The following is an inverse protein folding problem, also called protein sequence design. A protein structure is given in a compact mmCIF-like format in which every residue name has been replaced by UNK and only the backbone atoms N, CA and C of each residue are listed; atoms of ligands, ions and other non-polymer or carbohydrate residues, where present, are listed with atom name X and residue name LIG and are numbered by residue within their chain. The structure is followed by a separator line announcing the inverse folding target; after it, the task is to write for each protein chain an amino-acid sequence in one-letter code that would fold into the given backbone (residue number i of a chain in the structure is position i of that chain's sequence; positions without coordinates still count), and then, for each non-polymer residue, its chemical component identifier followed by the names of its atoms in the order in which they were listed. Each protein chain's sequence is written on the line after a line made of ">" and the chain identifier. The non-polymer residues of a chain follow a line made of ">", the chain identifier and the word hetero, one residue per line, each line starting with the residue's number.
data_IF_959643809796
#
_entry.id   IF_959643809796
#
_cell.length_a   1.000
_cell.length_b   1.000
_cell.length_c   1.000
_cell.angle_alpha   90.00
_cell.angle_beta   90.00
_cell.angle_gamma   90.00
#
_symmetry.space_group_name_H-M   'P 1'
#
loop_
_entity.id
_entity.type
_entity.pdbx_description
1 polymer ?
#
# COMPACT_ATOMS: atom_id res chain seq x y z
N UNK A 1 21.33 -74.45 -3.18
CA UNK A 1 20.39 -74.96 -3.68
C UNK A 1 19.28 -74.54 -3.04
N UNK A 2 18.42 -73.39 -3.32
CA UNK A 2 17.23 -72.76 -3.24
C UNK A 2 17.05 -71.97 -1.90
N UNK A 3 16.56 -70.67 -1.89
CA UNK A 3 16.08 -69.77 -2.33
C UNK A 3 16.05 -68.51 -2.09
N UNK A 4 16.09 -67.56 -2.82
CA UNK A 4 15.05 -65.89 -2.68
C UNK A 4 15.43 -65.25 -1.06
N UNK A 5 15.44 -64.10 -0.80
CA UNK A 5 16.06 -62.96 -1.39
C UNK A 5 14.46 -61.95 -0.58
N UNK A 6 15.21 -60.82 -0.37
CA UNK A 6 14.05 -59.52 -0.32
C UNK A 6 13.56 -59.06 1.27
N UNK A 7 14.14 -58.11 2.03
CA UNK A 7 13.20 -57.34 2.32
C UNK A 7 14.19 -55.98 2.59
N UNK A 8 14.36 -55.00 1.35
CA UNK A 8 14.12 -53.34 1.82
C UNK A 8 14.99 -52.85 2.82
N UNK A 9 15.85 -52.18 1.90
CA UNK A 9 15.92 -50.84 2.54
C UNK A 9 16.15 -49.84 3.37
N UNK A 10 17.86 -50.63 3.66
CA UNK A 10 18.87 -49.53 4.30
C UNK A 10 18.65 -48.10 3.35
N UNK A 11 19.16 -47.25 3.96
CA UNK A 11 19.50 -46.31 3.86
C UNK A 11 18.71 -45.28 2.35
N UNK A 12 17.82 -44.23 3.17
CA UNK A 12 17.57 -43.37 1.91
C UNK A 12 17.22 -42.18 3.05
N UNK A 13 18.12 -41.04 2.48
CA UNK A 13 18.79 -39.93 2.77
C UNK A 13 17.81 -38.90 3.85
N UNK A 14 17.94 -39.05 4.82
CA UNK A 14 18.54 -37.70 5.71
C UNK A 14 18.87 -36.29 4.94
N UNK A 15 17.84 -36.18 4.05
CA UNK A 15 18.67 -34.89 3.12
C UNK A 15 16.97 -34.19 3.22
N UNK A 16 16.59 -32.68 3.34
CA UNK A 16 15.97 -31.56 2.94
C UNK A 16 14.90 -31.74 3.83
N UNK A 17 14.63 -31.81 5.10
CA UNK A 17 13.61 -30.39 5.78
C UNK A 17 14.32 -29.22 5.54
N UNK A 18 14.19 -28.27 4.38
CA UNK A 18 14.28 -27.23 4.42
C UNK A 18 13.52 -26.67 4.15
N UNK A 19 12.58 -26.50 4.77
CA UNK A 19 10.62 -25.90 4.65
C UNK A 19 11.50 -24.31 4.00
N UNK A 20 11.74 -24.17 2.92
CA UNK A 20 12.27 -22.96 2.27
C UNK A 20 10.53 -22.27 2.78
N UNK A 21 10.49 -21.46 3.95
CA UNK A 21 9.43 -20.55 3.71
C UNK A 21 10.02 -19.57 3.09
N UNK A 22 9.57 -19.50 1.71
CA UNK A 22 9.42 -17.79 1.12
C UNK A 22 8.66 -17.13 2.22
N UNK A 23 9.52 -16.46 2.31
CA UNK A 23 9.13 -15.34 3.55
C UNK A 23 8.51 -13.63 2.16
N UNK A 24 7.04 -14.12 2.77
CA UNK A 24 6.84 -12.58 1.76
C UNK A 24 7.41 -11.36 1.87
N UNK A 25 7.90 -11.08 1.11
CA UNK A 25 8.68 -10.12 1.27
C UNK A 25 7.95 -8.59 1.16
N UNK A 26 7.75 -7.87 2.48
CA UNK A 26 6.71 -6.84 1.93
C UNK A 26 7.37 -5.58 1.35
N UNK A 27 6.61 -5.29 0.19
CA UNK A 27 7.04 -4.26 -0.31
C UNK A 27 6.68 -3.07 0.22
N UNK A 28 7.56 -2.27 0.49
CA UNK A 28 7.50 -0.99 1.27
C UNK A 28 7.40 -0.10 0.07
N UNK A 29 6.08 0.69 0.47
CA UNK A 29 5.35 1.90 -0.45
C UNK A 29 5.63 3.07 0.31
N UNK A 30 6.66 3.01 1.91
CA UNK A 30 6.62 4.29 2.31
C UNK A 30 7.22 5.53 1.74
N UNK A 31 7.60 5.54 0.57
CA UNK A 31 7.85 6.57 -0.31
C UNK A 31 6.71 7.12 -1.49
N UNK A 32 5.74 6.56 -1.27
CA UNK A 32 4.21 6.52 -1.32
C UNK A 32 4.04 5.67 -3.16
N UNK A 33 2.71 5.60 -3.51
CA UNK A 33 2.19 4.74 -4.91
C UNK A 33 2.13 5.38 -6.07
N UNK A 34 1.66 6.46 -5.80
CA UNK A 34 1.21 7.94 -6.93
C UNK A 34 2.54 8.67 -7.31
N UNK A 35 2.33 8.64 -9.22
CA UNK A 35 3.21 9.54 -9.43
C UNK A 35 3.53 10.55 -9.75
N UNK A 36 3.56 11.17 -8.36
CA UNK A 36 3.41 13.06 -7.71
C UNK A 36 3.95 13.52 -8.86
N UNK A 37 5.12 13.66 -9.52
CA UNK A 37 5.67 14.65 -10.44
C UNK A 37 4.64 14.84 -11.68
N UNK A 38 3.86 13.91 -12.37
CA UNK A 38 3.29 13.20 -13.66
C UNK A 38 2.05 14.18 -13.00
N UNK A 39 1.37 13.76 -11.62
CA UNK A 39 -0.16 14.45 -11.28
C UNK A 39 -0.12 15.85 -11.16
N UNK A 40 0.98 16.65 -10.62
CA UNK A 40 1.08 17.85 -10.43
C UNK A 40 0.13 18.80 -11.93
N UNK A 41 0.97 18.37 -13.02
CA UNK A 41 0.22 19.24 -14.37
C UNK A 41 -0.88 18.72 -14.28
N UNK A 42 -1.68 17.75 -14.25
CA UNK A 42 -2.96 17.27 -13.85
C UNK A 42 -3.41 18.29 -12.80
N UNK A 43 -3.27 18.37 -11.40
CA UNK A 43 -3.97 18.97 -10.61
C UNK A 43 -3.67 20.69 -10.89
N UNK A 44 -2.66 21.08 -11.75
CA UNK A 44 -2.62 22.47 -11.88
C UNK A 44 -4.13 23.15 -13.20
N UNK A 45 -4.87 21.64 -13.52
CA UNK A 45 -6.06 22.77 -14.30
C UNK A 45 -6.77 22.25 -13.67
N UNK A 46 -7.12 21.74 -12.39
CA UNK A 46 -8.27 21.73 -11.57
C UNK A 46 -7.97 23.33 -10.68
N UNK A 47 -9.07 24.25 -11.03
CA UNK A 47 -9.44 25.39 -10.60
C UNK A 47 -10.84 25.80 -10.34
N UNK A 48 -10.78 26.92 -9.45
CA UNK A 48 -12.44 27.35 -9.05
C UNK A 48 -13.18 27.35 -10.36
N UNK A 49 -12.84 28.25 -11.54
CA UNK A 49 -13.28 27.76 -12.59
C UNK A 49 -13.78 26.51 -13.39
N UNK A 50 -13.16 25.77 -13.02
CA UNK A 50 -13.44 24.52 -13.57
C UNK A 50 -14.06 23.89 -12.68
N UNK A 51 -13.89 23.63 -11.63
CA UNK A 51 -14.87 22.97 -10.69
C UNK A 51 -15.25 24.27 -9.50
N UNK A 52 -16.57 24.39 -9.94
CA UNK A 52 -17.21 25.88 -9.39
C UNK A 52 -17.09 25.45 -8.04
N UNK A 53 -18.09 24.45 -7.50
CA UNK A 53 -18.82 24.07 -6.47
C UNK A 53 -18.04 23.22 -5.65
N UNK A 54 -16.46 22.91 -5.78
CA UNK A 54 -15.54 22.13 -4.76
C UNK A 54 -14.76 22.93 -4.57
N UNK A 55 -14.83 22.54 -2.99
CA UNK A 55 -13.57 22.92 -2.03
C UNK A 55 -12.58 22.45 -2.11
N UNK A 56 -12.41 21.32 -2.80
CA UNK A 56 -11.22 20.18 -2.98
C UNK A 56 -11.55 19.53 -4.02
N UNK A 57 -10.53 18.92 -4.88
CA UNK A 57 -11.03 18.00 -5.66
C UNK A 57 -9.91 17.17 -5.34
N UNK A 58 -10.04 15.53 -5.32
CA UNK A 58 -9.59 14.18 -5.35
C UNK A 58 -9.22 14.19 -6.90
N UNK A 59 -7.54 14.44 -6.72
CA UNK A 59 -6.89 14.07 -8.12
C UNK A 59 -6.39 12.60 -9.10
N UNK A 60 -5.91 11.67 -7.86
CA UNK A 60 -5.92 10.65 -7.94
C UNK A 60 -6.04 9.73 -6.47
N UNK A 61 -6.49 8.33 -6.78
CA UNK A 61 -6.25 7.43 -5.60
C UNK A 61 -5.82 6.14 -5.80
N UNK A 62 -5.09 5.53 -5.35
CA UNK A 62 -4.53 4.31 -4.98
C UNK A 62 -4.55 3.37 -4.42
N UNK A 63 -5.53 2.01 -4.37
CA UNK A 63 -5.06 1.13 -3.07
C UNK A 63 -4.92 0.21 -3.58
N UNK A 64 -3.83 -0.37 -2.47
CA UNK A 64 -3.13 -1.77 -2.65
C UNK A 64 -3.50 -2.71 -1.81
N UNK A 65 -3.81 -3.26 -1.54
CA UNK A 65 -4.80 -4.37 -0.26
C UNK A 65 -3.67 -6.07 -0.61
N UNK A 66 -2.60 -6.68 -0.21
CA UNK A 66 -2.29 -7.44 0.12
C UNK A 66 -2.77 -8.88 1.45
N UNK A 67 -3.17 -10.26 0.61
CA UNK A 67 -3.59 -10.92 1.40
C UNK A 67 -3.10 -11.98 1.73
N UNK A 68 -2.69 -12.36 2.86
CA UNK A 68 -2.08 -13.95 3.18
C UNK A 68 -3.13 -14.71 3.48
N UNK A 69 -2.28 -16.09 3.45
CA UNK A 69 -2.87 -17.84 3.24
C UNK A 69 -3.64 -17.62 4.82
N UNK A 70 -2.89 -17.03 5.75
CA UNK A 70 -3.57 -17.06 7.31
C UNK A 70 -4.45 -16.11 7.69
N UNK A 71 -4.80 -15.61 6.72
CA UNK A 71 -6.62 -14.13 6.68
C UNK A 71 -5.58 -13.04 7.41
N UNK A 72 -4.22 -12.44 7.56
CA UNK A 72 -3.72 -11.70 7.60
C UNK A 72 -3.80 -10.50 6.35
N UNK A 73 -3.51 -9.54 6.78
CA UNK A 73 -3.28 -8.74 5.25
C UNK A 73 -2.69 -6.83 5.56
N UNK A 74 -2.44 -6.17 4.20
CA UNK A 74 -1.72 -4.96 4.51
C UNK A 74 -2.88 -4.18 3.69
N UNK A 75 -2.46 -3.07 3.22
CA UNK A 75 -3.43 -2.27 3.03
C UNK A 75 -2.70 -1.16 2.67
N UNK A 76 -2.04 -0.57 1.42
CA UNK A 76 -1.37 0.57 1.20
C UNK A 76 -2.57 1.37 0.56
N UNK A 77 -2.79 3.10 1.31
CA UNK A 77 -3.64 3.78 0.49
C UNK A 77 -2.56 5.23 -0.04
N UNK A 78 -3.12 5.46 -1.13
CA UNK A 78 -2.35 6.74 -1.22
C UNK A 78 -2.84 7.86 -2.04
N UNK A 79 -3.70 8.69 -1.30
CA UNK A 79 -4.25 9.88 -2.19
C UNK A 79 -3.46 10.95 -2.23
N UNK A 80 -3.64 11.45 -3.21
CA UNK A 80 -3.44 12.83 -3.86
C UNK A 80 -4.59 14.17 -3.73
N UNK A 81 -4.88 15.01 -3.05
CA UNK A 81 -5.92 15.91 -3.22
C UNK A 81 -5.74 17.25 -3.63
N UNK A 82 -6.27 18.27 -4.64
CA UNK A 82 -6.04 19.46 -4.74
C UNK A 82 -7.10 20.51 -3.98
N UNK A 83 -6.57 20.75 -2.99
CA UNK A 83 -7.37 22.21 -1.88
C UNK A 83 -7.75 23.36 -3.33
N UNK A 84 -8.62 24.04 -3.18
CA UNK A 84 -9.05 24.93 -4.11
C UNK A 84 -9.86 26.23 -3.74
N UNK A 85 -10.28 26.02 -2.20
CA UNK A 85 -10.73 27.39 -1.46
C UNK A 85 -10.12 27.42 -0.01
N UNK A 86 -10.00 28.93 0.15
CA UNK A 86 -9.92 28.81 1.87
C UNK A 86 -10.85 27.88 2.59
N UNK A 87 -12.10 27.26 2.51
CA UNK A 87 -12.60 26.49 2.69
C UNK A 87 -12.35 25.21 2.93
N UNK A 88 -12.01 24.69 1.85
CA UNK A 88 -11.35 23.25 1.55
C UNK A 88 -9.93 23.31 2.36
N UNK A 89 -8.65 24.71 2.69
CA UNK A 89 -7.96 24.21 3.34
C UNK A 89 -8.12 24.52 4.74
N UNK A 90 -8.88 25.27 5.30
CA UNK A 90 -9.34 24.49 7.09
C UNK A 90 -9.90 23.43 6.88
N UNK A 91 -10.72 22.63 6.07
CA UNK A 91 -11.25 21.14 6.67
C UNK A 91 -9.63 20.39 6.59
N UNK A 92 -8.98 20.68 5.71
CA UNK A 92 -7.71 19.91 5.06
C UNK A 92 -6.59 20.02 6.73
N UNK A 93 -6.92 21.01 7.62
CA UNK A 93 -6.15 20.92 8.67
C UNK A 93 -6.13 20.08 9.29
N UNK A 94 -6.61 19.20 9.60
CA UNK A 94 -6.69 17.98 10.24
C UNK A 94 -7.17 16.57 9.24
N UNK A 95 -6.56 15.43 9.44
CA UNK A 95 -6.89 14.16 8.87
C UNK A 95 -7.12 13.26 10.10
N UNK A 96 -7.91 12.39 9.76
CA UNK A 96 -8.45 11.14 10.60
C UNK A 96 -8.38 9.84 10.03
N UNK A 97 -8.13 9.34 10.77
CA UNK A 97 -7.78 7.65 10.32
C UNK A 97 -8.69 6.63 11.58
N UNK A 98 -9.80 6.25 10.97
CA UNK A 98 -9.99 5.57 11.70
C UNK A 98 -10.07 3.85 11.42
N UNK A 99 -9.42 3.14 12.62
CA UNK A 99 -9.08 1.62 12.45
C UNK A 99 -9.83 0.93 13.82
N UNK A 100 -9.79 -0.06 13.82
CA UNK A 100 -10.29 -1.05 15.22
C UNK A 100 -8.68 -1.51 15.54
N UNK A 101 -9.03 -1.22 16.94
CA UNK A 101 -7.43 -1.82 17.88
C UNK A 101 -6.96 -3.01 17.74
N UNK A 102 -8.11 -3.73 17.55
CA UNK A 102 -7.89 -5.23 18.00
C UNK A 102 -8.03 -5.71 16.93
N UNK A 103 -8.21 -5.93 15.40
CA UNK A 103 -7.77 -5.97 14.08
C UNK A 103 -7.39 -5.19 12.67
N UNK A 104 -6.64 -4.15 13.48
CA UNK A 104 -5.94 -3.49 12.72
C UNK A 104 -5.11 -2.49 12.95
N UNK A 105 -4.31 -2.29 12.84
CA UNK A 105 -3.37 -0.62 12.84
C UNK A 105 -2.98 0.22 11.91
N UNK A 106 -3.41 1.89 11.74
CA UNK A 106 -3.00 2.37 10.86
C UNK A 106 -1.99 3.09 11.29
N UNK A 107 -0.90 3.35 10.22
CA UNK A 107 0.56 4.12 9.97
C UNK A 107 0.71 5.07 9.12
N UNK A 108 0.60 6.36 9.56
CA UNK A 108 0.67 7.42 8.11
C UNK A 108 2.05 7.29 7.91
N UNK A 109 2.88 6.47 6.95
CA UNK A 109 4.56 6.67 6.27
C UNK A 109 4.89 8.26 5.40
N UNK A 110 3.61 8.47 4.73
CA UNK A 110 3.97 9.97 4.26
C UNK A 110 3.03 10.74 3.91
N UNK A 111 3.21 11.99 4.45
CA UNK A 111 2.50 13.18 4.48
C UNK A 111 2.94 14.09 3.61
N UNK A 112 2.50 15.18 2.91
CA UNK A 112 2.85 16.11 2.10
C UNK A 112 2.31 17.51 1.93
N UNK A 113 2.41 18.53 1.45
CA UNK A 113 1.98 19.50 1.19
C UNK A 113 2.67 19.93 0.12
N UNK A 114 1.82 19.79 -0.80
CA UNK A 114 3.06 20.41 -2.14
C UNK A 114 2.25 21.64 -2.66
N UNK A 115 3.20 22.75 -2.63
CA UNK A 115 2.91 24.45 -2.81
C UNK A 115 2.81 24.26 -4.81
N UNK A 116 2.12 24.41 -5.10
CA UNK A 116 1.91 25.01 -6.87
C UNK A 116 3.06 25.02 -7.61
N UNK A 117 4.25 25.65 -6.64
CA UNK A 117 5.82 25.52 -7.94
C UNK A 117 6.28 24.09 -7.64
N UNK A 118 5.68 23.07 -6.87
CA UNK A 118 5.92 22.02 -6.79
C UNK A 118 7.15 21.55 -5.59
N UNK A 119 7.06 22.11 -4.77
CA UNK A 119 8.01 22.61 -3.24
C UNK A 119 6.90 21.60 -2.61
N UNK A 120 7.63 21.00 -1.49
CA UNK A 120 6.99 19.98 -0.65
C UNK A 120 7.41 20.29 0.70
#
# INVERSE_FOLDING_TARGET
>A
MLLHSFRVGFLCCLLSLFSFSTGWAETDFSKGLLQVKELITTASKLTVDTCPNADEVLVDDYIRDEYNPDGTGVTWDDTLVKVLTEKGKRERQSLSFHFNEHYSDTTVTLLQIIKPDGKV
#
